data_IF_714480091316
#
_entry.id   IF_714480091316
#
_cell.length_a   1.000
_cell.length_b   1.000
_cell.length_c   1.000
_cell.angle_alpha   90.00
_cell.angle_beta   90.00
_cell.angle_gamma   90.00
#
_symmetry.space_group_name_H-M   'P 1'
#
loop_
_entity.id
_entity.type
_entity.pdbx_description
1 polymer ?
#
# COMPACT_ATOMS: atom_id res chain seq x y z
N UNK A 1 12.20 -10.28 11.38
CA UNK A 1 12.80 -11.59 10.67
C UNK A 1 11.49 -12.52 11.60
N UNK A 2 10.64 -13.22 10.98
CA UNK A 2 9.81 -14.39 11.94
C UNK A 2 11.18 -15.34 11.42
N UNK A 3 10.83 -16.42 12.70
CA UNK A 3 11.79 -17.39 12.16
C UNK A 3 11.30 -18.57 11.75
N UNK A 4 12.46 -19.27 11.25
CA UNK A 4 12.23 -20.43 10.38
C UNK A 4 10.98 -21.18 10.77
N UNK A 5 11.17 -21.40 12.26
CA UNK A 5 9.67 -22.19 12.81
C UNK A 5 8.21 -21.41 12.60
N UNK A 6 8.43 -20.58 12.57
CA UNK A 6 7.05 -19.38 12.54
C UNK A 6 6.51 -18.86 10.68
N UNK A 7 7.66 -19.71 10.17
CA UNK A 7 7.14 -19.64 8.63
C UNK A 7 6.25 -20.94 8.62
N UNK A 8 6.48 -22.19 9.25
CA UNK A 8 6.21 -23.44 8.08
C UNK A 8 5.18 -23.21 9.27
N UNK A 9 5.04 -23.01 10.14
CA UNK A 9 3.64 -22.68 11.38
C UNK A 9 2.30 -21.79 10.41
N UNK A 10 2.96 -20.48 9.31
CA UNK A 10 2.30 -19.87 9.06
C UNK A 10 1.75 -20.32 7.76
N UNK A 11 2.50 -21.60 7.17
CA UNK A 11 2.25 -22.08 5.99
C UNK A 11 0.91 -23.08 6.42
N UNK A 12 1.22 -23.88 7.33
CA UNK A 12 0.34 -24.86 7.85
C UNK A 12 -1.08 -24.30 8.11
N UNK A 13 -1.03 -23.09 8.89
CA UNK A 13 -2.45 -22.56 9.27
C UNK A 13 -2.83 -22.20 8.18
N UNK A 14 -2.10 -21.80 6.57
CA UNK A 14 -2.58 -21.04 5.49
C UNK A 14 -3.54 -22.13 5.11
N UNK A 15 -2.52 -23.63 4.58
CA UNK A 15 -2.69 -24.37 4.11
C UNK A 15 -4.36 -24.83 4.73
N UNK A 16 -4.25 -25.32 6.11
CA UNK A 16 -5.44 -25.98 7.08
C UNK A 16 -6.86 -24.36 6.75
N UNK A 17 -6.35 -23.30 6.57
CA UNK A 17 -7.76 -22.47 6.14
C UNK A 17 -8.20 -22.46 4.82
N UNK A 18 -7.05 -22.40 4.13
CA UNK A 18 -7.52 -22.64 2.29
C UNK A 18 -8.34 -23.54 2.33
N UNK A 19 -7.90 -25.22 2.83
CA UNK A 19 -8.33 -25.96 2.66
C UNK A 19 -9.52 -26.49 2.99
N UNK A 20 -10.17 -25.88 3.86
CA UNK A 20 -11.48 -25.92 4.32
C UNK A 20 -12.60 -24.80 3.53
N UNK A 21 -12.33 -23.81 3.47
CA UNK A 21 -13.66 -22.79 2.97
C UNK A 21 -13.59 -22.24 1.63
N UNK A 22 -11.79 -22.69 1.17
CA UNK A 22 -11.84 -22.24 -0.36
C UNK A 22 -11.66 -20.61 -0.76
N UNK A 23 -12.09 -20.01 0.20
CA UNK A 23 -12.24 -18.64 -0.01
C UNK A 23 -11.42 -17.29 1.36
N UNK A 24 -10.84 -16.32 1.13
CA UNK A 24 -10.73 -15.46 1.67
C UNK A 24 -9.23 -15.26 2.39
N UNK A 25 -8.56 -16.22 2.26
CA UNK A 25 -6.92 -15.91 2.89
C UNK A 25 -6.36 -15.15 1.37
N UNK A 26 -6.00 -14.42 2.06
CA UNK A 26 -4.92 -13.09 1.64
C UNK A 26 -3.81 -12.97 2.03
N UNK A 27 -2.20 -13.37 1.79
CA UNK A 27 -1.14 -13.46 2.39
C UNK A 27 -0.70 -11.58 2.42
N UNK A 28 -0.32 -11.25 3.42
CA UNK A 28 0.53 -9.35 3.51
C UNK A 28 1.96 -9.41 3.80
N UNK A 29 2.40 -8.73 2.77
CA UNK A 29 3.76 -8.87 2.65
C UNK A 29 4.57 -6.91 3.29
N UNK A 30 5.24 -7.03 4.14
CA UNK A 30 5.10 -5.11 4.25
C UNK A 30 6.31 -5.40 3.71
N UNK A 31 6.61 -3.96 2.98
CA UNK A 31 7.52 -3.47 2.21
C UNK A 31 8.98 -2.16 3.11
N UNK A 32 9.44 -2.92 3.60
CA UNK A 32 10.58 -1.73 4.05
C UNK A 32 12.08 -1.71 3.70
N UNK A 33 12.56 -2.49 2.72
CA UNK A 33 13.20 -2.05 1.73
C UNK A 33 13.51 -2.56 0.31
N UNK A 34 14.71 -2.15 -0.50
CA UNK A 34 14.41 -2.73 -1.57
C UNK A 34 15.14 -4.28 -1.91
N UNK A 35 15.58 -4.07 -0.60
CA UNK A 35 17.05 -5.60 -0.75
C UNK A 35 16.01 -6.70 -0.01
N UNK A 36 14.34 -6.06 0.52
CA UNK A 36 13.62 -7.57 1.19
C UNK A 36 13.70 -8.28 -0.07
N UNK A 37 14.14 -9.57 0.32
CA UNK A 37 13.57 -11.04 -0.69
C UNK A 37 12.54 -11.21 -0.44
N UNK A 38 11.46 -10.39 -1.71
CA UNK A 38 10.52 -10.69 -1.74
C UNK A 38 10.06 -11.69 -3.14
N UNK A 39 11.06 -12.31 -3.78
CA UNK A 39 11.11 -13.80 -4.42
C UNK A 39 10.98 -15.17 -3.63
N UNK A 40 11.90 -14.94 -2.93
CA UNK A 40 11.45 -16.12 -1.89
C UNK A 40 10.17 -16.01 -1.08
N UNK A 41 9.53 -14.83 -0.28
CA UNK A 41 8.29 -14.85 0.12
C UNK A 41 6.84 -15.38 -0.99
N UNK A 42 6.91 -14.62 -2.40
CA UNK A 42 6.55 -14.94 -3.31
C UNK A 42 6.18 -16.09 -3.49
N UNK A 43 7.63 -17.08 -3.54
CA UNK A 43 7.94 -18.22 -3.83
C UNK A 43 7.32 -19.41 -3.23
N UNK A 44 7.44 -19.19 -1.30
CA UNK A 44 6.92 -20.00 -0.43
C UNK A 44 4.95 -20.03 -0.57
N UNK A 45 4.94 -18.25 -1.04
CA UNK A 45 3.16 -18.46 -0.81
C UNK A 45 2.63 -19.30 -2.50
N UNK A 46 3.69 -19.13 -3.29
CA UNK A 46 2.95 -19.63 -4.37
C UNK A 46 3.15 -21.31 -4.65
N UNK A 47 4.17 -21.90 -3.64
CA UNK A 47 4.16 -23.43 -2.96
C UNK A 47 2.74 -23.95 -2.84
N UNK A 48 2.55 -23.10 -1.26
CA UNK A 48 0.88 -23.19 -0.51
C UNK A 48 0.09 -23.09 -1.39
N UNK A 49 -0.48 -22.69 -2.39
CA UNK A 49 -1.09 -22.96 -3.56
C UNK A 49 -1.34 -23.77 -4.38
N UNK A 50 0.17 -24.40 -4.71
CA UNK A 50 0.33 -25.67 -5.82
C UNK A 50 -0.06 -26.85 -4.32
N UNK A 51 0.06 -26.57 -3.37
CA UNK A 51 0.27 -27.46 -2.67
C UNK A 51 -1.65 -28.46 -2.48
N UNK A 52 -2.54 -27.08 -2.24
CA UNK A 52 -3.46 -27.43 -2.05
C UNK A 52 -4.12 -27.58 -3.51
N UNK A 53 -3.99 -27.45 -4.49
CA UNK A 53 -4.32 -28.41 -5.92
C UNK A 53 -5.06 -26.90 -6.15
N UNK A 54 -4.99 -25.89 -6.03
CA UNK A 54 -5.75 -25.45 -6.96
C UNK A 54 -5.72 -24.99 -8.71
N UNK A 55 -6.64 -24.27 -9.34
CA UNK A 55 -6.46 -24.44 -10.62
C UNK A 55 -5.55 -23.63 -10.87
N UNK A 56 -4.56 -23.81 -11.86
CA UNK A 56 -3.78 -22.89 -12.29
C UNK A 56 -4.08 -21.69 -13.26
N UNK A 57 -5.80 -21.87 -13.62
CA UNK A 57 -6.42 -20.69 -13.68
C UNK A 57 -6.91 -19.43 -12.88
N UNK A 58 -6.66 -20.33 -11.42
CA UNK A 58 -7.44 -19.32 -10.02
C UNK A 58 -5.86 -18.14 -9.67
N UNK A 59 -6.36 -16.87 -10.19
CA UNK A 59 -5.38 -16.22 -9.56
C UNK A 59 -5.54 -15.91 -8.08
N UNK A 60 -4.42 -15.65 -7.61
CA UNK A 60 -4.23 -15.25 -6.11
C UNK A 60 -3.66 -14.40 -5.68
N UNK A 61 -4.07 -13.16 -4.62
CA UNK A 61 -3.57 -11.98 -4.66
C UNK A 61 -2.90 -11.62 -3.50
N UNK A 62 -1.58 -11.32 -3.30
CA UNK A 62 -0.71 -10.78 -2.39
C UNK A 62 -1.35 -9.53 -1.99
N UNK A 63 -1.61 -8.64 -0.79
CA UNK A 63 -1.33 -7.56 -0.22
C UNK A 63 0.03 -7.22 0.16
N UNK A 64 0.41 -5.98 -0.45
CA UNK A 64 1.80 -5.06 -0.24
C UNK A 64 1.56 -4.30 0.44
N UNK A 65 2.10 -3.43 1.30
CA UNK A 65 2.18 -2.41 2.47
C UNK A 65 3.33 -2.17 2.51
N UNK A 66 3.72 -1.06 2.15
CA UNK A 66 4.81 -0.38 2.19
C UNK A 66 4.90 0.56 3.33
N UNK A 67 5.94 0.31 3.95
CA UNK A 67 6.23 0.82 5.24
C UNK A 67 6.15 1.91 5.37
N UNK A 68 5.33 2.92 5.88
CA UNK A 68 5.35 4.89 5.52
C UNK A 68 5.88 4.93 6.81
N UNK A 69 6.46 6.33 6.59
CA UNK A 69 7.24 6.93 7.90
C UNK A 69 5.54 7.57 9.16
N UNK A 70 5.85 7.33 10.29
CA UNK A 70 5.23 7.65 11.48
C UNK A 70 5.80 9.18 11.73
N UNK A 71 4.34 10.15 11.47
CA UNK A 71 4.60 11.66 11.93
C UNK A 71 5.12 12.26 13.30
N UNK A 72 6.57 12.50 13.08
CA UNK A 72 6.72 12.47 14.66
C UNK A 72 7.45 11.51 14.77
N UNK A 73 8.08 10.27 14.69
CA UNK A 73 8.81 8.97 14.95
C UNK A 73 9.98 8.80 14.04
N UNK A 74 11.26 9.60 14.46
CA UNK A 74 12.17 9.03 13.50
C UNK A 74 12.59 7.89 13.11
N UNK A 75 12.51 7.23 14.38
CA UNK A 75 12.77 5.77 14.39
C UNK A 75 12.43 4.64 13.72
N UNK A 76 11.61 4.90 13.15
CA UNK A 76 10.44 4.21 12.20
C UNK A 76 11.18 3.88 10.92
N UNK A 77 11.41 2.65 10.69
CA UNK A 77 11.58 2.04 9.65
C UNK A 77 10.75 2.03 8.41
N UNK A 78 11.16 2.94 7.62
CA UNK A 78 10.24 2.90 6.40
C UNK A 78 10.70 2.60 4.96
N UNK A 79 9.92 2.22 3.65
CA UNK A 79 10.76 2.46 2.88
C UNK A 79 10.82 3.37 2.07
N UNK A 80 12.19 3.88 1.45
CA UNK A 80 12.09 5.25 1.16
C UNK A 80 11.73 5.39 -0.55
N UNK A 81 10.94 6.72 -0.51
CA UNK A 81 10.62 6.93 -2.16
C UNK A 81 11.45 6.53 -3.41
N UNK A 82 12.70 6.95 -2.95
CA UNK A 82 13.69 6.74 -4.03
C UNK A 82 13.73 5.22 -4.14
N UNK A 83 13.55 4.29 -3.34
CA UNK A 83 13.46 2.62 -3.63
C UNK A 83 12.45 2.32 -4.39
N UNK A 84 11.43 3.27 -4.54
CA UNK A 84 10.02 2.23 -5.14
C UNK A 84 9.82 1.70 -7.00
N UNK A 85 10.84 2.92 -7.69
CA UNK A 85 11.52 2.25 -8.86
C UNK A 85 11.90 0.72 -9.11
N UNK A 86 12.38 0.27 -7.72
CA UNK A 86 13.37 -1.05 -8.06
C UNK A 86 12.42 -1.86 -7.02
N UNK A 87 11.25 -1.73 -6.30
CA UNK A 87 10.64 -2.38 -6.13
C UNK A 87 9.63 -2.87 -7.23
N UNK A 88 8.96 -1.95 -7.73
CA UNK A 88 8.11 -1.94 -8.63
C UNK A 88 8.99 -2.74 -9.52
N UNK A 89 10.30 -2.50 -10.43
CA UNK A 89 10.98 -3.59 -10.85
C UNK A 89 10.80 -5.11 -10.72
N UNK A 90 11.03 -5.18 -9.43
CA UNK A 90 11.33 -7.04 -8.65
C UNK A 90 9.93 -7.28 -8.56
N UNK A 91 8.44 -6.57 -8.56
CA UNK A 91 7.15 -7.04 -8.59
C UNK A 91 6.98 -7.37 -9.91
N UNK A 92 7.03 -6.96 -10.97
CA UNK A 92 7.03 -6.84 -12.62
C UNK A 92 7.29 -8.02 -12.81
N UNK A 93 8.60 -8.81 -12.43
CA UNK A 93 9.86 -9.60 -13.21
C UNK A 93 8.81 -10.88 -12.06
N UNK A 94 8.44 -10.64 -10.45
CA UNK A 94 7.77 -11.68 -10.14
C UNK A 94 6.24 -12.03 -10.90
N UNK A 95 5.95 -11.47 -11.71
CA UNK A 95 4.39 -11.24 -12.12
C UNK A 95 4.79 -11.95 -13.30
N UNK A 96 6.22 -12.06 -14.23
CA UNK A 96 6.30 -12.87 -15.20
C UNK A 96 6.91 -14.23 -14.99
N UNK A 97 7.17 -14.35 -13.81
CA UNK A 97 7.59 -15.46 -13.01
C UNK A 97 6.34 -16.54 -12.83
N UNK A 98 5.44 -15.88 -11.83
CA UNK A 98 4.15 -16.14 -11.73
C UNK A 98 3.03 -15.95 -12.21
N UNK A 99 2.26 -16.56 -12.94
CA UNK A 99 1.20 -15.91 -13.92
C UNK A 99 0.46 -15.99 -13.08
N UNK A 100 -0.21 -16.33 -12.36
CA UNK A 100 -1.50 -16.76 -11.18
C UNK A 100 -1.55 -15.65 -10.36
N UNK A 101 -0.02 -14.81 -10.03
CA UNK A 101 0.14 -13.93 -8.90
C UNK A 101 -0.49 -12.54 -9.20
N UNK A 102 -1.03 -11.89 -7.95
CA UNK A 102 -1.56 -10.54 -8.52
C UNK A 102 -0.87 -9.75 -7.50
N UNK A 103 -0.87 -8.63 -7.15
CA UNK A 103 -0.43 -7.93 -6.27
C UNK A 103 -1.35 -6.89 -6.11
N UNK A 104 -1.74 -6.38 -4.93
CA UNK A 104 -2.64 -5.54 -4.22
C UNK A 104 -2.04 -4.15 -3.23
N UNK A 105 -1.84 -2.92 -3.30
CA UNK A 105 -1.68 -2.17 -2.47
C UNK A 105 -2.84 -2.01 -2.16
N UNK A 106 -2.85 -1.28 -0.51
CA UNK A 106 -4.15 -0.74 0.16
C UNK A 106 -3.80 0.80 0.70
N UNK A 107 -2.75 1.25 0.40
CA UNK A 107 -2.26 2.73 0.14
C UNK A 107 -2.59 3.07 -0.73
N UNK A 108 -1.80 4.40 -1.33
CA UNK A 108 -1.27 5.35 -2.19
C UNK A 108 -0.31 4.55 -3.03
N UNK A 109 -0.67 5.07 -4.32
CA UNK A 109 0.83 4.23 -5.06
C UNK A 109 1.58 5.70 -5.87
N UNK A 110 2.85 5.70 -5.60
CA UNK A 110 3.26 7.12 -6.05
C UNK A 110 3.61 6.40 -7.56
N UNK A 111 3.51 7.21 -9.01
CA UNK A 111 3.53 7.01 -10.47
C UNK A 111 5.19 6.57 -10.73
N UNK A 112 5.99 6.86 -9.68
CA UNK A 112 7.32 6.57 -10.09
C UNK A 112 7.90 5.15 -9.66
N UNK A 113 6.65 4.34 -8.86
CA UNK A 113 6.94 3.02 -8.80
C UNK A 113 7.15 2.36 -10.30
N UNK A 114 6.84 2.69 -11.02
CA UNK A 114 6.72 2.54 -12.52
C UNK A 114 7.88 3.09 -13.53
N UNK A 115 8.75 3.39 -12.82
CA UNK A 115 9.54 4.40 -13.73
C UNK A 115 10.72 3.24 -14.51
N UNK A 116 11.00 1.99 -13.79
CA UNK A 116 11.73 1.20 -14.58
C UNK A 116 11.11 -0.15 -15.56
N UNK A 117 9.47 0.30 -15.23
CA UNK A 117 8.70 -0.03 -16.11
C UNK A 117 9.32 0.07 -17.25
N UNK A 118 9.01 -1.03 -18.71
CA UNK A 118 9.31 -0.97 -19.79
C UNK A 118 7.86 -1.16 -20.72
N UNK A 119 7.12 -0.33 -21.60
CA UNK A 119 6.22 -0.57 -22.31
C UNK A 119 5.76 -1.60 -22.58
N UNK A 120 6.51 -2.66 -23.02
CA UNK A 120 5.81 -3.94 -23.36
C UNK A 120 5.62 -4.34 -22.12
N UNK A 121 5.62 -4.50 -20.92
CA UNK A 121 5.55 -4.78 -19.71
C UNK A 121 4.19 -4.63 -19.09
N UNK A 122 3.63 -3.70 -19.55
CA UNK A 122 2.42 -2.74 -18.78
C UNK A 122 1.24 -3.48 -18.93
N UNK A 123 1.13 -4.84 -19.95
CA UNK A 123 -0.39 -5.53 -19.61
C UNK A 123 0.00 -6.36 -18.19
N UNK A 124 1.56 -6.25 -17.32
CA UNK A 124 1.77 -6.97 -16.34
C UNK A 124 0.88 -6.41 -15.09
N UNK A 125 1.16 -4.87 -15.26
CA UNK A 125 0.41 -4.26 -14.24
C UNK A 125 -0.87 -3.62 -13.99
N UNK A 126 -1.04 -4.26 -15.25
CA UNK A 126 -3.25 -4.69 -14.97
C UNK A 126 -3.25 -5.44 -13.70
N UNK A 127 -1.96 -6.73 -13.23
CA UNK A 127 -2.29 -7.52 -12.54
C UNK A 127 -2.00 -6.92 -10.78
N UNK A 128 -1.60 -5.88 -11.03
CA UNK A 128 -1.36 -5.10 -9.40
C UNK A 128 -2.50 -3.77 -9.42
N UNK A 129 -3.33 -4.43 -8.16
CA UNK A 129 -4.06 -3.44 -8.12
C UNK A 129 -3.97 -2.15 -6.92
N UNK A 130 -4.63 -1.73 -6.97
CA UNK A 130 -5.02 -0.22 -5.77
C UNK A 130 -6.90 -0.37 -5.15
N UNK A 131 -6.75 0.22 -4.00
CA UNK A 131 -7.87 0.59 -3.56
C UNK A 131 -9.06 -0.26 -3.99
N UNK A 132 -9.32 -1.14 -3.20
CA UNK A 132 -10.34 -2.41 -3.24
C UNK A 132 -10.31 -2.94 -4.48
N UNK A 133 -10.10 -3.34 -5.53
CA UNK A 133 -9.82 -4.23 -6.60
C UNK A 133 -9.97 -3.17 -8.11
N UNK A 134 -9.81 -2.07 -7.95
CA UNK A 134 -9.56 -1.41 -9.21
C UNK A 134 -7.77 -1.79 -9.36
N UNK A 135 -7.48 -1.87 -10.91
CA UNK A 135 -5.96 -1.89 -11.47
C UNK A 135 -5.64 -0.53 -11.24
N UNK A 136 -4.08 -0.63 -10.87
CA UNK A 136 -3.33 0.73 -11.65
C UNK A 136 -3.79 0.73 -12.81
N UNK A 137 -4.54 2.38 -12.57
CA UNK A 137 -4.33 2.81 -14.62
C UNK A 137 -3.32 2.52 -14.94
N UNK A 138 -3.41 2.30 -16.20
CA UNK A 138 -2.49 2.84 -17.34
C UNK A 138 -1.35 3.69 -17.17
N UNK A 139 -0.47 3.83 -17.47
CA UNK A 139 0.59 4.67 -17.64
C UNK A 139 0.34 6.08 -18.59
N UNK A 140 -0.12 5.51 -19.43
CA UNK A 140 -0.91 6.67 -20.63
C UNK A 140 -2.13 6.73 -20.12
N UNK A 141 -2.55 7.01 -18.83
CA UNK A 141 -3.95 7.51 -18.23
C UNK A 141 -3.42 7.95 -17.59
N UNK A 142 -2.56 7.88 -16.88
CA UNK A 142 -1.56 8.89 -15.83
C UNK A 142 -1.47 10.20 -16.45
N UNK A 143 -1.19 10.37 -17.60
CA UNK A 143 -0.99 11.29 -18.55
C UNK A 143 -1.99 12.45 -18.28
N UNK A 144 -3.08 12.05 -18.59
CA UNK A 144 -4.73 12.38 -18.57
C UNK A 144 -5.45 12.37 -17.43
N UNK A 145 -4.64 11.33 -15.90
CA UNK A 145 -5.89 11.25 -15.15
C UNK A 145 -5.82 12.83 -14.24
N UNK A 146 -6.84 13.17 -13.31
CA UNK A 146 -6.83 14.32 -12.76
C UNK A 146 -5.67 13.83 -11.48
N UNK A 147 -5.29 14.64 -10.39
CA UNK A 147 -4.35 14.61 -9.54
C UNK A 147 -4.38 13.06 -8.64
N UNK A 148 -3.62 12.45 -8.20
CA UNK A 148 -4.23 10.98 -7.60
C UNK A 148 -3.45 11.62 -5.94
N UNK A 149 -4.38 12.15 -5.41
CA UNK A 149 -4.33 12.55 -4.16
C UNK A 149 -4.28 11.52 -2.75
N UNK A 150 -4.24 9.68 -3.60
CA UNK A 150 -4.46 8.79 -2.84
C UNK A 150 -5.64 8.70 -1.57
N UNK A 151 -4.91 9.44 -0.59
CA UNK A 151 -5.45 9.06 0.92
C UNK A 151 -7.13 10.40 0.72
N UNK A 152 -7.09 11.31 -0.41
CA UNK A 152 -7.85 12.21 -0.13
C UNK A 152 -9.56 12.17 -0.38
N UNK A 153 -9.96 11.39 -1.11
CA UNK A 153 -11.00 10.63 -1.37
C UNK A 153 -11.85 9.49 0.10
N UNK A 154 -11.26 8.71 0.40
CA UNK A 154 -11.85 8.26 1.37
C UNK A 154 -11.19 7.78 2.00
N UNK A 155 -10.38 8.68 3.00
CA UNK A 155 -9.80 8.88 4.06
C UNK A 155 -10.27 7.20 5.26
N UNK A 156 -9.54 6.30 5.74
CA UNK A 156 -10.29 6.07 7.29
C UNK A 156 -10.02 7.20 8.25
N UNK A 157 -10.72 6.85 9.25
CA UNK A 157 -10.59 7.99 10.52
C UNK A 157 -10.91 6.62 11.59
N UNK A 158 -9.04 6.80 11.79
CA UNK A 158 -8.62 6.06 13.20
C UNK A 158 -9.21 6.81 14.50
N UNK A 159 -9.34 5.97 15.60
CA UNK A 159 -9.66 6.29 16.50
C UNK A 159 -9.43 5.44 17.77
N UNK A 160 -7.93 5.76 18.92
CA UNK A 160 -7.35 5.29 19.55
C UNK A 160 -8.50 4.91 21.00
N UNK A 161 -8.03 4.14 21.91
CA UNK A 161 -8.73 4.49 23.18
C UNK A 161 -8.51 5.03 23.71
N UNK A 162 -8.26 6.70 23.70
CA UNK A 162 -8.23 7.72 24.50
C UNK A 162 -9.60 8.54 24.02
N UNK A 163 -10.18 7.85 22.68
CA UNK A 163 -11.05 8.87 22.09
C UNK A 163 -10.37 9.64 20.97
N UNK A 164 -9.21 9.90 20.53
CA UNK A 164 -8.38 10.56 19.43
C UNK A 164 -8.59 10.28 18.55
N UNK A 165 -8.96 11.87 17.06
CA UNK A 165 -9.45 10.90 15.95
C UNK A 165 -7.97 11.24 15.13
N UNK A 166 -7.37 10.57 14.52
CA UNK A 166 -6.36 10.80 13.80
C UNK A 166 -6.67 10.10 11.85
N UNK A 167 -6.44 10.22 10.87
CA UNK A 167 -6.85 9.86 9.30
C UNK A 167 -6.63 8.91 9.16
N UNK A 168 -4.91 8.15 9.78
CA UNK A 168 -4.85 6.65 9.88
C UNK A 168 -3.50 6.77 10.74
N UNK A 169 -3.13 5.53 10.97
CA UNK A 169 -2.27 4.90 11.86
C UNK A 169 -0.53 5.84 11.50
N UNK A 170 -0.15 6.06 10.30
CA UNK A 170 1.07 6.97 10.03
C UNK A 170 1.02 8.45 11.03
N UNK A 171 -0.24 8.95 10.72
CA UNK A 171 -0.98 9.91 11.00
C UNK A 171 -1.26 10.02 12.53
N UNK A 172 -1.05 9.13 13.77
CA UNK A 172 -1.53 9.39 15.06
C UNK A 172 -0.92 9.85 15.92
N UNK A 173 0.02 10.64 15.50
CA UNK A 173 0.66 12.07 16.26
C UNK A 173 -0.06 12.96 15.78
N UNK A 174 -1.14 13.25 14.88
CA UNK A 174 -1.19 14.40 14.42
C UNK A 174 -3.28 14.19 14.71
N UNK A 175 -3.74 14.56 16.01
CA UNK A 175 -4.54 14.83 16.46
C UNK A 175 -5.48 15.89 15.78
N UNK A 176 -6.33 15.00 15.37
CA UNK A 176 -7.53 16.08 14.25
C UNK A 176 -8.98 16.47 15.31
N UNK A 177 -9.52 15.80 16.35
CA UNK A 177 -10.06 15.93 17.45
C UNK A 177 -10.61 14.65 18.23
N UNK A 178 -11.38 15.03 19.12
CA UNK A 178 -11.53 13.67 19.93
C UNK A 178 -13.44 13.40 19.90
N UNK A 179 -13.67 12.18 19.61
CA UNK A 179 -14.96 11.68 19.91
C UNK A 179 -16.28 12.25 20.74
N UNK A 180 -15.53 12.70 21.88
CA UNK A 180 -16.00 13.32 22.92
C UNK A 180 -16.51 15.10 22.32
N UNK A 181 -15.65 15.14 21.74
CA UNK A 181 -15.96 17.07 20.63
C UNK A 181 -17.28 17.02 19.95
N UNK A 182 -17.80 15.56 19.56
CA UNK A 182 -19.19 16.04 18.83
C UNK A 182 -20.18 14.85 19.62
N UNK A 183 -21.58 15.38 19.44
CA UNK A 183 -22.84 15.50 20.09
C UNK A 183 -23.03 13.83 19.35
N UNK A 184 -22.72 13.69 18.34
CA UNK A 184 -23.05 12.32 16.92
C UNK A 184 -21.73 12.67 16.56
N UNK A 185 -21.02 11.63 15.93
CA UNK A 185 -20.44 10.96 14.67
C UNK A 185 -20.91 10.67 13.77
N UNK A 186 -20.90 11.59 12.40
CA UNK A 186 -21.90 11.57 11.36
C UNK A 186 -21.06 12.12 10.28
N UNK A 187 -21.63 12.05 8.76
CA UNK A 187 -20.65 12.32 7.86
C UNK A 187 -20.27 13.87 7.79
N UNK A 188 -20.62 14.49 8.20
CA UNK A 188 -20.14 16.20 8.41
C UNK A 188 -19.16 16.31 9.68
N UNK A 189 -19.06 15.40 10.45
CA UNK A 189 -18.00 15.35 11.40
C UNK A 189 -16.50 14.66 10.85
N UNK A 190 -16.66 13.81 10.33
CA UNK A 190 -15.83 13.49 9.62
C UNK A 190 -15.32 14.35 8.41
N UNK A 191 -16.01 14.43 7.56
CA UNK A 191 -15.50 15.74 7.16
C UNK A 191 -15.06 16.44 7.45
N UNK A 192 -15.57 17.38 8.23
CA UNK A 192 -14.93 17.81 8.76
C UNK A 192 -13.56 17.91 9.18
N UNK A 193 -13.02 16.50 9.82
CA UNK A 193 -11.95 16.41 10.46
C UNK A 193 -11.02 15.90 9.16
N UNK A 194 -11.55 15.65 7.86
CA UNK A 194 -10.62 15.12 6.90
C UNK A 194 -9.78 16.14 6.34
N UNK A 195 -11.45 17.24 6.47
CA UNK A 195 -10.68 18.74 5.92
C UNK A 195 -9.56 19.27 6.51
N UNK A 196 -9.34 19.32 7.68
CA UNK A 196 -8.26 19.85 8.60
C UNK A 196 -7.31 18.90 8.77
N UNK A 197 -7.02 17.42 8.33
CA UNK A 197 -6.08 16.47 8.03
C UNK A 197 -5.33 16.96 6.68
N UNK A 198 -6.42 17.57 5.45
CA UNK A 198 -5.72 17.87 4.14
C UNK A 198 -5.45 19.06 4.27
N UNK A 199 -5.71 20.30 4.84
CA UNK A 199 -5.12 21.44 5.46
C UNK A 199 -3.74 21.13 6.05
N UNK A 200 -3.34 20.23 7.02
CA UNK A 200 -2.11 19.96 7.44
C UNK A 200 -1.35 19.18 6.15
N UNK A 201 -1.48 18.22 5.57
CA UNK A 201 -1.14 17.68 4.32
C UNK A 201 -0.24 18.26 3.32
N UNK A 202 -1.48 19.13 2.76
CA UNK A 202 -0.79 20.26 1.84
C UNK A 202 0.09 21.79 2.29
N UNK A 203 -0.03 22.01 3.80
CA UNK A 203 0.89 22.72 4.06
C UNK A 203 2.44 22.09 4.17
N UNK A 204 2.50 20.57 3.98
CA UNK A 204 3.66 20.54 4.52
C UNK A 204 4.74 20.43 3.30
N UNK A 205 6.52 20.60 3.07
CA UNK A 205 6.45 20.70 2.31
C UNK A 205 7.30 19.25 1.85
N UNK A 206 6.90 18.45 0.90
CA UNK A 206 7.62 17.13 0.15
C UNK A 206 9.22 17.25 0.32
N UNK A 207 9.85 15.79 1.10
CA UNK A 207 11.06 16.00 0.34
C UNK A 207 11.71 15.25 -0.48
N UNK A 208 13.32 15.36 -0.87
CA UNK A 208 13.26 14.80 -2.23
C UNK A 208 12.95 13.28 -1.88
N UNK A 209 13.11 12.69 -3.21
CA UNK A 209 12.95 13.38 -4.29
C UNK A 209 11.77 13.64 -5.27
N UNK A 210 10.63 14.19 -3.85
CA UNK A 210 9.41 14.45 -4.36
C UNK A 210 8.85 15.87 -4.43
N UNK A 211 10.30 16.96 -3.62
CA UNK A 211 10.10 18.17 -4.11
C UNK A 211 10.90 18.45 -5.28
N UNK A 212 11.69 18.29 -6.02
CA UNK A 212 12.16 17.91 -7.19
C UNK A 212 11.24 17.49 -8.65
N UNK A 213 10.37 16.80 -8.04
CA UNK A 213 9.32 15.65 -9.17
C UNK A 213 9.05 16.36 -9.90
N UNK A 214 8.62 16.78 -11.11
CA UNK A 214 7.23 17.34 -12.24
C UNK A 214 6.39 17.02 -11.68
N UNK A 215 6.28 15.40 -11.13
CA UNK A 215 4.74 15.09 -11.11
C UNK A 215 3.77 15.65 -9.69
N UNK A 216 4.66 16.12 -8.89
CA UNK A 216 4.95 16.75 -7.19
C UNK A 216 3.05 17.79 -7.67
N UNK A 217 2.42 17.48 -6.48
CA UNK A 217 0.96 18.56 -6.61
C UNK A 217 0.26 18.71 -8.38
N UNK A 218 0.82 17.92 -8.98
CA UNK A 218 0.41 18.16 -10.41
C UNK A 218 -0.74 16.86 -10.65
N UNK A 219 0.30 15.48 -10.56
CA UNK A 219 -0.51 14.53 -10.86
C UNK A 219 -0.50 13.42 -9.57
N UNK A 220 0.12 13.75 -8.51
CA UNK A 220 1.40 12.75 -7.20
C UNK A 220 1.20 13.70 -6.06
N UNK A 221 0.76 13.10 -4.55
CA UNK A 221 0.83 14.01 -3.28
C UNK A 221 1.96 13.25 -3.02
N UNK A 222 3.25 12.99 -3.06
CA UNK A 222 4.12 11.54 -2.58
C UNK A 222 3.56 10.71 -2.88
N UNK A 223 2.74 9.84 -2.65
CA UNK A 223 1.83 8.34 -2.81
C UNK A 223 0.93 8.87 -1.06
N UNK A 224 2.08 8.42 -0.03
CA UNK A 224 1.38 9.10 1.27
C UNK A 224 1.80 9.93 1.79
N UNK A 225 1.02 10.95 1.93
CA UNK A 225 0.91 12.14 2.57
C UNK A 225 2.64 12.20 3.62
N UNK A 226 2.89 10.71 4.57
CA UNK A 226 3.53 10.86 5.55
C UNK A 226 4.76 10.89 5.41
N UNK A 227 5.05 10.86 3.77
CA UNK A 227 6.54 11.11 3.49
C UNK A 227 6.53 12.91 3.54
N UNK A 228 5.71 13.64 3.30
CA UNK A 228 5.71 14.81 3.44
C UNK A 228 6.05 15.53 4.71
N UNK A 229 5.91 14.69 6.03
CA UNK A 229 6.12 15.28 7.57
C UNK A 229 7.45 14.18 8.07
N UNK A 230 8.14 13.81 7.40
CA UNK A 230 8.96 12.62 7.67
C UNK A 230 10.73 13.12 7.25
#
# INVERSE_FOLDING_TARGET
NISEKNHERCGEVAKALLGKNGYGLMFSLNLYSKDQNLATQCFEINEIYQDLGLPRSQKYKIRVSPAFPIVGDQENITLPIRDYPKVGRIMVDLLKEYPQLCFRFDCSFPPCFLDEIQEDEYPLVERIFYHGNQPVPNIQDWETSDLYLGCADDSPMDIDPQGDCFNCFPFHNLKLGNITDFKQINDLSIKKMHTKFLGHAFSAEPNEPCKSCPHYMVRCSSGCFAYNFA
#
